data_IF_265572685887
#
_entry.id   IF_265572685887
#
_cell.length_a   1.000
_cell.length_b   1.000
_cell.length_c   1.000
_cell.angle_alpha   90.00
_cell.angle_beta   90.00
_cell.angle_gamma   90.00
#
_symmetry.space_group_name_H-M   'P 1'
#
loop_
_entity.id
_entity.type
_entity.pdbx_description
1 polymer ?
#
# COMPACT_ATOMS: atom_id res chain seq x y z
N UNK A 1 7.18 21.76 -8.85
CA UNK A 1 7.27 20.69 -9.28
C UNK A 1 6.77 19.64 -7.97
N UNK A 2 6.08 18.51 -8.03
CA UNK A 2 5.84 17.79 -7.62
C UNK A 2 6.31 16.24 -8.03
N UNK A 3 6.44 14.91 -7.13
CA UNK A 3 6.86 13.55 -8.06
C UNK A 3 5.79 13.15 -7.83
N UNK A 4 4.92 12.76 -9.35
CA UNK A 4 4.02 11.54 -9.11
C UNK A 4 4.65 10.00 -9.38
N UNK A 5 4.19 9.14 -8.53
CA UNK A 5 4.30 7.38 -8.84
C UNK A 5 3.58 6.80 -9.35
N UNK A 6 2.51 7.57 -10.14
CA UNK A 6 0.76 6.78 -10.73
C UNK A 6 2.05 5.46 -12.09
N UNK A 7 2.86 5.54 -12.20
CA UNK A 7 3.76 5.13 -13.49
C UNK A 7 4.23 3.33 -12.91
N UNK A 8 4.92 3.58 -11.35
CA UNK A 8 5.27 2.48 -10.51
C UNK A 8 3.61 2.07 -10.11
N UNK A 9 2.07 2.13 -9.78
CA UNK A 9 1.10 1.92 -9.02
C UNK A 9 0.33 1.19 -10.59
N UNK A 10 0.85 1.73 -11.86
CA UNK A 10 0.45 0.68 -13.13
C UNK A 10 1.47 -0.62 -12.91
N UNK A 11 2.49 -0.36 -12.94
CA UNK A 11 3.29 -1.44 -12.78
C UNK A 11 3.01 -2.36 -11.67
N UNK A 12 2.84 -1.61 -10.94
CA UNK A 12 2.50 -2.84 -9.45
C UNK A 12 0.77 -3.41 -10.30
N UNK A 13 -0.10 -2.92 -10.31
CA UNK A 13 -1.90 -3.77 -11.01
C UNK A 13 -0.96 -4.49 -11.99
N UNK A 14 -0.08 -4.37 -12.98
CA UNK A 14 0.28 -5.87 -13.75
C UNK A 14 0.72 -6.91 -13.19
N UNK A 15 2.24 -6.38 -12.48
CA UNK A 15 2.54 -7.32 -11.51
C UNK A 15 1.73 -7.94 -10.51
N UNK A 16 0.70 -7.46 -9.57
CA UNK A 16 0.08 -8.45 -9.12
C UNK A 16 -1.26 -9.15 -9.56
N UNK A 17 -1.80 -8.76 -11.06
CA UNK A 17 -2.26 -9.39 -12.01
C UNK A 17 -1.79 -10.65 -12.22
N UNK A 18 -0.88 -10.77 -12.77
CA UNK A 18 0.25 -12.02 -12.55
C UNK A 18 -0.05 -12.97 -11.58
N UNK A 19 0.30 -12.45 -10.17
CA UNK A 19 0.22 -13.09 -9.52
C UNK A 19 -0.98 -13.54 -8.76
N UNK A 20 -2.16 -13.23 -9.01
CA UNK A 20 -3.32 -13.41 -8.82
C UNK A 20 -4.07 -14.38 -10.09
N UNK A 21 -3.27 -14.76 -11.13
CA UNK A 21 -3.92 -15.28 -12.08
C UNK A 21 -2.99 -17.28 -11.95
N UNK A 22 -2.56 -17.17 -11.02
CA UNK A 22 -2.01 -18.98 -10.87
C UNK A 22 -3.07 -19.68 -9.99
N UNK A 23 -3.23 -20.94 -9.97
CA UNK A 23 -4.00 -21.80 -9.60
C UNK A 23 -3.51 -22.04 -8.41
N UNK A 24 -4.18 -22.01 -7.04
CA UNK A 24 -3.78 -22.88 -6.34
C UNK A 24 -2.81 -21.92 -5.10
N UNK A 25 -3.12 -20.36 -5.63
CA UNK A 25 -2.06 -19.37 -5.28
C UNK A 25 -2.91 -18.18 -4.54
N UNK A 26 -2.88 -17.79 -3.25
CA UNK A 26 -3.60 -16.84 -2.84
C UNK A 26 -1.78 -15.89 -2.63
N UNK A 27 -2.75 -14.39 -2.59
CA UNK A 27 -1.39 -13.11 -2.29
C UNK A 27 -1.90 -11.97 -1.53
N UNK A 28 -1.22 -12.19 -0.49
CA UNK A 28 -1.25 -10.48 0.30
C UNK A 28 -0.29 -9.41 -0.06
N UNK A 29 -1.08 -8.14 -0.22
CA UNK A 29 0.39 -7.35 -0.64
C UNK A 29 1.23 -6.38 0.30
N UNK A 30 2.25 -7.11 0.21
CA UNK A 30 3.31 -6.41 1.22
C UNK A 30 3.72 -4.63 0.81
N UNK A 31 3.76 -4.72 -0.39
CA UNK A 31 4.07 -3.34 -0.59
C UNK A 31 3.32 -2.43 -2.22
N UNK A 32 4.31 -1.79 -3.34
CA UNK A 32 3.92 -1.78 -4.44
C UNK A 32 4.80 -2.52 -5.22
N UNK A 33 5.88 -3.05 -5.12
CA UNK A 33 6.81 -3.58 -5.38
C UNK A 33 6.67 -5.44 -4.87
N UNK A 34 6.55 -5.50 -3.47
CA UNK A 34 6.43 -6.64 -2.71
C UNK A 34 5.13 -7.37 -2.53
N UNK A 35 5.32 -8.71 -2.70
CA UNK A 35 3.83 -9.91 -2.17
C UNK A 35 4.71 -10.71 -1.33
N UNK A 36 3.46 -11.49 -0.47
CA UNK A 36 3.75 -12.39 -0.14
C UNK A 36 2.50 -13.71 -1.05
N UNK A 37 2.94 -14.82 -0.73
CA UNK A 37 2.51 -15.96 -1.47
C UNK A 37 2.19 -17.09 -0.66
N UNK A 38 0.94 -17.19 -0.82
CA UNK A 38 0.42 -18.88 -0.09
C UNK A 38 0.54 -19.85 -1.57
N UNK A 39 1.59 -20.62 -1.68
CA UNK A 39 1.75 -21.84 -3.20
C UNK A 39 1.17 -23.05 -2.45
N UNK A 40 1.05 -23.31 -1.32
CA UNK A 40 0.71 -24.11 -0.49
C UNK A 40 -0.04 -25.81 -1.32
N UNK A 41 -1.44 -24.94 -1.90
CA UNK A 41 -2.19 -25.64 -2.73
C UNK A 41 -1.60 -26.26 -3.64
N UNK A 42 -0.88 -25.24 -5.18
CA UNK A 42 -0.11 -25.48 -5.61
C UNK A 42 0.73 -26.22 -5.94
N UNK A 43 1.99 -26.20 -4.66
CA UNK A 43 2.68 -27.18 -4.40
C UNK A 43 2.39 -28.75 -4.20
N UNK A 44 1.20 -28.75 -3.44
CA UNK A 44 0.44 -30.07 -3.10
C UNK A 44 -0.21 -30.43 -4.72
N UNK A 45 -0.69 -30.03 -5.46
CA UNK A 45 -1.52 -30.49 -6.78
C UNK A 45 -0.03 -30.29 -7.76
N UNK A 46 1.08 -30.01 -7.57
CA UNK A 46 2.54 -30.39 -8.37
C UNK A 46 2.91 -31.77 -8.02
N UNK A 47 2.76 -31.51 -6.95
CA UNK A 47 3.81 -32.97 -6.15
C UNK A 47 2.55 -34.20 -5.92
N UNK A 48 1.69 -34.05 -6.51
CA UNK A 48 0.19 -35.15 -6.21
C UNK A 48 0.51 -35.61 -8.16
N UNK A 49 0.84 -34.69 -9.21
CA UNK A 49 0.91 -35.06 -10.46
C UNK A 49 2.18 -35.80 -10.51
N UNK A 50 3.48 -35.28 -10.14
CA UNK A 50 4.58 -35.85 -9.66
C UNK A 50 5.03 -37.18 -9.29
N UNK A 51 4.10 -37.81 -8.31
CA UNK A 51 3.41 -38.83 -7.76
C UNK A 51 2.66 -39.98 -8.87
N UNK A 52 2.03 -38.95 -9.54
CA UNK A 52 1.31 -40.02 -10.07
C UNK A 52 2.11 -40.70 -11.45
N UNK A 53 2.93 -39.43 -12.46
CA UNK A 53 3.97 -39.44 -12.87
C UNK A 53 5.06 -40.56 -12.79
N UNK A 54 5.72 -40.61 -11.66
CA UNK A 54 6.12 -41.58 -11.45
C UNK A 54 5.92 -43.06 -11.11
N UNK A 55 4.78 -43.14 -10.48
CA UNK A 55 3.33 -44.27 -10.35
C UNK A 55 4.20 -44.72 -11.75
N UNK A 56 3.62 -44.40 -12.84
CA UNK A 56 3.65 -45.07 -14.25
C UNK A 56 4.28 -45.02 -14.54
N UNK A 57 5.80 -45.11 -14.42
CA UNK A 57 7.32 -45.22 -14.53
C UNK A 57 7.72 -46.82 -13.46
N UNK A 58 6.24 -46.84 -12.53
CA UNK A 58 7.21 -48.43 -11.73
C UNK A 58 8.06 -48.41 -11.10
N UNK A 59 8.94 -47.24 -10.67
CA UNK A 59 9.87 -47.14 -9.42
C UNK A 59 9.97 -46.44 -8.95
N UNK A 60 10.01 -46.36 -7.59
CA UNK A 60 10.57 -45.49 -6.42
C UNK A 60 9.66 -45.48 -5.62
N UNK A 61 10.05 -45.04 -3.89
CA UNK A 61 9.55 -44.37 -2.70
C UNK A 61 10.10 -42.73 -2.58
N UNK A 62 8.95 -42.62 -1.60
CA UNK A 62 8.95 -40.73 -1.57
C UNK A 62 10.07 -40.69 -1.45
N UNK A 63 11.28 -40.95 -0.97
CA UNK A 63 12.85 -40.51 -0.75
C UNK A 63 13.58 -40.47 -1.58
N UNK A 64 12.84 -41.29 -3.55
CA UNK A 64 13.29 -41.10 -4.70
C UNK A 64 12.50 -40.08 -5.23
N UNK A 65 11.61 -39.73 -5.24
CA UNK A 65 11.15 -38.90 -4.98
C UNK A 65 11.56 -36.89 -4.73
N UNK A 66 11.32 -36.90 -3.39
CA UNK A 66 12.12 -36.66 -2.97
C UNK A 66 13.76 -35.50 -3.49
N UNK A 67 14.25 -36.75 -4.11
CA UNK A 67 16.11 -36.65 -4.36
C UNK A 67 15.82 -36.27 -5.77
N UNK A 68 14.52 -36.56 -6.60
CA UNK A 68 14.62 -35.98 -8.04
C UNK A 68 13.94 -34.81 -7.96
N UNK A 69 12.76 -34.44 -7.06
CA UNK A 69 12.31 -32.88 -7.10
C UNK A 69 13.53 -32.11 -6.31
N UNK A 70 14.52 -32.78 -5.67
CA UNK A 70 15.37 -32.03 -4.95
C UNK A 70 16.46 -31.40 -5.91
N UNK A 71 16.45 -32.51 -7.19
CA UNK A 71 17.38 -31.94 -8.27
C UNK A 71 16.80 -30.96 -9.17
N UNK A 72 15.60 -31.19 -9.87
CA UNK A 72 14.74 -29.77 -10.60
C UNK A 72 14.50 -28.81 -9.40
N UNK A 73 14.89 -28.88 -8.29
CA UNK A 73 14.26 -27.56 -7.38
C UNK A 73 15.84 -26.95 -7.42
N UNK A 74 16.93 -27.50 -7.67
CA UNK A 74 18.08 -27.15 -7.05
C UNK A 74 18.65 -26.02 -8.61
N UNK A 75 18.45 -26.66 -9.78
CA UNK A 75 18.77 -25.72 -11.02
C UNK A 75 17.74 -24.63 -10.81
N UNK A 76 16.65 -23.94 -10.02
CA UNK A 76 16.08 -22.97 -10.37
C UNK A 76 16.20 -22.10 -9.49
N UNK A 77 16.34 -23.10 -8.03
CA UNK A 77 17.24 -22.31 -6.81
C UNK A 77 18.20 -22.26 -5.51
N UNK A 78 18.80 -21.48 -4.85
CA UNK A 78 19.59 -21.40 -4.47
C UNK A 78 18.91 -22.39 -3.34
N UNK A 79 19.66 -23.07 -2.75
CA UNK A 79 19.67 -23.61 -0.98
C UNK A 79 20.14 -23.30 0.17
N UNK A 80 19.33 -22.57 1.13
CA UNK A 80 19.98 -22.25 2.36
C UNK A 80 20.31 -23.53 3.19
N UNK A 81 21.50 -24.45 2.83
CA UNK A 81 22.10 -25.41 3.34
C UNK A 81 22.66 -25.34 5.12
N UNK A 82 22.71 -26.15 5.75
CA UNK A 82 23.61 -26.22 7.06
C UNK A 82 24.58 -26.12 7.08
N UNK A 83 26.00 -26.29 6.28
CA UNK A 83 27.03 -25.99 5.90
C UNK A 83 27.29 -24.92 4.94
N UNK A 84 28.49 -23.96 5.30
CA UNK A 84 29.78 -24.39 5.57
C UNK A 84 30.15 -23.97 7.18
N UNK A 85 29.28 -23.99 7.83
CA UNK A 85 30.03 -23.83 9.53
C UNK A 85 29.04 -24.39 10.43
N UNK A 86 29.15 -25.84 10.66
CA UNK A 86 28.71 -26.27 11.92
C UNK A 86 28.68 -25.63 13.18
N UNK A 87 27.58 -25.16 13.83
CA UNK A 87 28.22 -24.15 15.37
C UNK A 87 29.18 -25.50 16.12
N UNK A 88 30.19 -24.75 16.99
CA UNK A 88 30.98 -25.91 17.46
C UNK A 88 30.09 -26.10 18.94
N UNK A 89 29.18 -24.98 19.44
CA UNK A 89 28.39 -24.83 20.30
C UNK A 89 27.16 -25.66 20.20
N UNK A 90 27.14 -26.87 20.06
CA UNK A 90 26.44 -27.88 20.06
C UNK A 90 25.27 -27.84 21.24
N UNK A 91 26.09 -27.37 22.29
CA UNK A 91 25.14 -27.87 23.83
C UNK A 91 24.36 -26.68 23.37
N UNK A 92 24.32 -25.31 22.58
CA UNK A 92 23.62 -24.47 22.73
C UNK A 92 22.33 -24.43 21.92
N UNK A 93 22.42 -25.43 20.60
CA UNK A 93 21.39 -25.83 20.01
C UNK A 93 20.22 -26.85 20.72
N UNK A 94 21.11 -27.62 21.83
CA UNK A 94 20.50 -28.96 22.41
C UNK A 94 19.21 -28.46 23.54
N UNK A 95 18.68 -27.02 23.47
CA UNK A 95 17.46 -26.97 24.33
C UNK A 95 16.52 -26.76 23.65
N UNK A 96 16.41 -27.08 22.23
CA UNK A 96 15.03 -26.72 21.40
C UNK A 96 15.18 -28.18 20.57
N UNK A 97 14.19 -28.63 20.81
CA UNK A 97 13.90 -30.06 18.85
C UNK A 97 14.42 -28.94 17.21
N UNK A 98 15.47 -29.54 16.55
CA UNK A 98 15.43 -29.85 15.32
C UNK A 98 14.18 -30.06 14.84
N UNK A 99 13.88 -29.31 13.91
CA UNK A 99 12.12 -29.93 13.13
C UNK A 99 12.86 -30.73 11.84
N UNK A 100 12.94 -32.34 12.09
CA UNK A 100 13.49 -33.40 11.03
C UNK A 100 12.63 -32.95 9.78
N UNK A 101 12.96 -32.68 8.50
CA UNK A 101 12.29 -32.61 7.63
C UNK A 101 12.13 -34.12 7.16
N UNK A 102 11.49 -34.79 7.11
CA UNK A 102 11.02 -35.68 6.38
C UNK A 102 10.76 -35.58 4.77
N UNK A 103 11.24 -36.56 4.17
CA UNK A 103 11.10 -36.55 2.85
C UNK A 103 9.51 -36.03 2.22
N UNK A 104 8.53 -36.49 2.70
CA UNK A 104 6.79 -35.56 2.04
C UNK A 104 7.52 -33.71 2.24
N UNK A 105 7.80 -33.37 3.66
CA UNK A 105 8.24 -32.15 3.70
C UNK A 105 8.83 -31.49 3.10
N UNK A 106 9.90 -32.05 2.59
CA UNK A 106 11.22 -31.94 1.41
C UNK A 106 10.60 -32.00 0.38
N UNK A 107 9.79 -32.65 -0.35
CA UNK A 107 9.16 -32.58 -1.28
C UNK A 107 8.05 -31.78 -2.00
N UNK A 108 7.15 -31.59 -0.85
CA UNK A 108 6.69 -30.32 -0.95
C UNK A 108 6.98 -28.73 -0.72
N UNK A 109 8.25 -28.14 -0.37
CA UNK A 109 9.13 -27.60 -0.22
C UNK A 109 9.62 -27.44 -1.89
N UNK A 110 9.94 -28.72 -2.61
CA UNK A 110 10.89 -28.53 -4.46
C UNK A 110 9.86 -28.33 -4.48
N UNK A 111 8.81 -28.99 -4.48
CA UNK A 111 7.30 -28.47 -5.98
C UNK A 111 6.88 -26.78 -5.29
N UNK A 112 7.00 -26.25 -3.99
CA UNK A 112 6.83 -24.87 -3.78
C UNK A 112 7.63 -23.98 -4.36
N UNK A 113 8.88 -24.28 -4.58
CA UNK A 113 10.01 -23.72 -5.77
C UNK A 113 9.65 -24.12 -7.29
N UNK A 114 9.44 -25.24 -7.43
CA UNK A 114 8.78 -25.34 -8.86
C UNK A 114 8.17 -23.66 -9.54
N UNK A 115 6.70 -24.25 -8.92
CA UNK A 115 5.72 -23.19 -8.58
C UNK A 115 6.37 -21.80 -8.43
N UNK A 116 7.01 -21.00 -7.79
CA UNK A 116 7.54 -20.23 -8.08
C UNK A 116 8.54 -19.54 -9.01
N UNK A 117 9.45 -20.66 -9.46
CA UNK A 117 10.22 -20.12 -10.68
C UNK A 117 8.95 -20.03 -11.86
N UNK A 118 7.98 -20.72 -11.98
CA UNK A 118 6.87 -20.50 -13.04
C UNK A 118 6.41 -19.67 -13.12
N UNK A 119 5.96 -18.41 -11.44
CA UNK A 119 5.39 -17.62 -11.34
C UNK A 119 6.35 -16.42 -11.60
N UNK A 120 7.30 -16.47 -11.36
CA UNK A 120 8.67 -15.91 -11.48
C UNK A 120 8.88 -16.06 -13.02
N UNK A 121 9.23 -16.57 -13.94
CA UNK A 121 9.18 -16.88 -15.68
C UNK A 121 7.76 -15.79 -16.07
N UNK A 122 6.93 -16.31 -16.04
CA UNK A 122 5.76 -15.71 -16.34
C UNK A 122 5.73 -14.15 -15.63
N UNK A 123 5.87 -13.65 -14.59
CA UNK A 123 6.02 -12.36 -14.79
C UNK A 123 6.57 -11.42 -15.67
N UNK A 124 8.14 -12.29 -15.44
CA UNK A 124 8.88 -11.42 -16.84
C UNK A 124 8.23 -12.03 -18.27
N UNK A 125 7.53 -12.63 -18.70
CA UNK A 125 7.07 -12.89 -19.90
C UNK A 125 5.54 -12.06 -20.22
N UNK A 126 4.94 -11.88 -18.76
CA UNK A 126 4.03 -10.99 -19.12
C UNK A 126 4.02 -9.32 -19.03
N UNK A 127 4.64 -8.88 -17.92
CA UNK A 127 5.63 -7.52 -17.76
C UNK A 127 6.49 -6.68 -18.46
N UNK A 128 7.82 -7.80 -18.42
CA UNK A 128 9.07 -7.53 -18.79
C UNK A 128 9.96 -7.85 -17.48
N UNK A 129 9.03 -7.69 -16.00
CA UNK A 129 9.99 -7.33 -14.58
C UNK A 129 10.74 -8.44 -14.48
N UNK A 130 11.64 -8.66 -13.64
CA UNK A 130 12.31 -9.57 -13.04
C UNK A 130 11.88 -9.78 -11.78
N UNK A 131 11.89 -10.52 -10.91
CA UNK A 131 11.52 -10.63 -9.25
C UNK A 131 12.90 -11.42 -8.91
N UNK A 132 12.97 -11.08 -7.56
CA UNK A 132 13.56 -12.38 -6.39
C UNK A 132 12.67 -12.76 -5.46
N UNK A 133 12.48 -14.14 -4.67
CA UNK A 133 12.04 -14.83 -4.12
C UNK A 133 12.85 -15.62 -3.00
N UNK A 134 11.83 -15.85 -2.02
CA UNK A 134 12.16 -16.42 -0.82
C UNK A 134 11.35 -17.58 -0.16
N UNK A 135 11.63 -18.70 -0.58
CA UNK A 135 10.05 -19.91 -0.31
C UNK A 135 11.52 -20.45 1.41
N UNK A 136 9.83 -20.42 2.24
CA UNK A 136 10.11 -20.56 3.33
C UNK A 136 8.79 -20.92 4.63
N UNK A 137 8.79 -21.66 5.05
CA UNK A 137 7.87 -21.72 6.41
C UNK A 137 6.96 -21.06 6.43
N UNK A 138 7.25 -19.85 6.39
CA UNK A 138 6.30 -18.43 6.84
C UNK A 138 6.72 -17.56 6.42
N UNK A 139 5.86 -16.25 6.41
CA UNK A 139 6.16 -14.92 5.74
C UNK A 139 7.64 -14.32 6.48
N UNK A 140 7.73 -14.29 7.48
CA UNK A 140 9.23 -14.01 8.11
C UNK A 140 10.38 -14.70 7.38
N UNK A 141 9.96 -15.55 7.32
CA UNK A 141 11.20 -16.59 7.11
C UNK A 141 11.57 -16.40 5.45
N UNK A 142 10.27 -16.44 4.71
CA UNK A 142 10.38 -15.92 3.05
C UNK A 142 10.81 -14.87 2.77
N UNK A 143 10.53 -14.02 3.76
CA UNK A 143 11.13 -12.27 3.65
C UNK A 143 12.68 -12.49 3.89
N UNK A 144 12.63 -12.82 4.89
CA UNK A 144 14.37 -12.74 4.96
C UNK A 144 15.42 -12.92 4.34
N UNK A 145 15.07 -14.11 3.56
CA UNK A 145 16.04 -14.79 2.62
C UNK A 145 15.60 -14.41 1.09
N UNK A 146 14.34 -14.13 0.89
CA UNK A 146 14.15 -13.17 -0.62
C UNK A 146 15.46 -12.01 -0.84
N UNK A 147 15.90 -11.79 -0.21
CA UNK A 147 17.03 -10.41 -0.31
C UNK A 147 18.62 -11.41 -0.51
N UNK A 148 18.97 -12.93 -0.08
CA UNK A 148 20.24 -12.97 -0.60
C UNK A 148 20.77 -13.35 -1.38
N UNK A 149 20.18 -13.35 -2.60
CA UNK A 149 20.62 -13.77 -3.71
C UNK A 149 20.44 -12.87 -4.87
N UNK A 150 19.93 -11.43 -4.58
CA UNK A 150 19.34 -10.98 -5.49
C UNK A 150 20.18 -10.23 -6.23
N UNK A 151 20.41 -9.88 -7.55
CA UNK A 151 18.84 -9.86 -8.27
C UNK A 151 18.87 -11.13 -9.16
N UNK A 152 17.31 -11.36 -9.40
CA UNK A 152 16.73 -12.25 -10.24
C UNK A 152 16.88 -13.85 -9.99
N UNK A 153 17.18 -14.13 -8.65
CA UNK A 153 17.25 -15.57 -8.02
C UNK A 153 16.20 -15.82 -7.06
N UNK A 154 15.72 -17.09 -6.71
CA UNK A 154 14.77 -17.21 -5.52
C UNK A 154 15.50 -17.94 -4.97
N UNK A 155 15.38 -18.17 -3.10
CA UNK A 155 16.04 -18.57 -2.29
C UNK A 155 15.65 -19.49 -1.08
N UNK A 156 15.74 -21.42 -1.31
CA UNK A 156 15.01 -21.96 -0.38
C UNK A 156 15.35 -22.06 1.02
N UNK A 157 14.85 -21.57 2.21
CA UNK A 157 15.11 -22.46 3.53
C UNK A 157 14.15 -23.48 4.15
N UNK A 158 14.43 -24.48 4.12
CA UNK A 158 13.88 -25.72 4.84
C UNK A 158 13.54 -25.60 6.41
N UNK A 159 12.42 -26.02 6.74
CA UNK A 159 12.07 -26.01 7.81
C UNK A 159 13.05 -26.15 8.75
N UNK A 160 13.69 -27.66 9.26
CA UNK A 160 14.92 -27.77 9.96
C UNK A 160 16.47 -26.76 9.61
N UNK A 161 16.50 -26.32 8.93
CA UNK A 161 17.62 -25.38 8.70
C UNK A 161 17.39 -23.97 8.48
N UNK A 162 15.68 -23.91 9.47
CA UNK A 162 15.70 -22.45 9.27
C UNK A 162 15.69 -21.92 11.06
N UNK A 163 16.28 -23.02 12.03
CA UNK A 163 16.87 -22.62 13.43
C UNK A 163 18.30 -22.39 12.93
N UNK A 164 19.34 -23.43 12.15
CA UNK A 164 20.61 -23.29 12.06
C UNK A 164 20.98 -21.62 11.09
N UNK A 165 20.04 -21.60 10.42
CA UNK A 165 20.05 -20.01 9.75
C UNK A 165 19.57 -18.81 11.15
N UNK A 166 19.06 -19.14 11.77
CA UNK A 166 18.01 -18.09 12.49
C UNK A 166 19.10 -17.32 14.00
N UNK A 167 19.51 -18.75 14.50
CA UNK A 167 20.73 -18.74 15.29
C UNK A 167 21.75 -17.41 15.00
N UNK A 168 22.38 -17.25 13.95
CA UNK A 168 23.47 -16.37 13.62
C UNK A 168 23.18 -14.89 13.27
N UNK A 169 21.40 -15.08 12.96
CA UNK A 169 20.82 -14.00 11.91
C UNK A 169 20.98 -12.55 13.08
N UNK A 170 20.44 -11.41 12.85
CA UNK A 170 20.82 -10.25 13.91
C UNK A 170 19.06 -10.14 14.04
N UNK A 171 18.90 -10.70 15.36
CA UNK A 171 17.33 -10.01 15.31
C UNK A 171 17.17 -9.17 14.72
N UNK A 172 17.33 -7.74 14.95
CA UNK A 172 17.27 -6.43 14.27
C UNK A 172 16.73 -6.65 13.02
N UNK A 173 17.25 -7.83 12.15
CA UNK A 173 16.55 -8.23 10.74
C UNK A 173 15.31 -8.90 10.42
N UNK A 174 14.24 -9.04 11.48
CA UNK A 174 13.43 -9.40 11.59
C UNK A 174 12.34 -8.51 11.00
N UNK A 175 11.39 -9.07 10.63
CA UNK A 175 10.20 -8.23 10.53
C UNK A 175 9.39 -7.84 11.60
N UNK A 176 9.58 -6.40 11.60
CA UNK A 176 8.72 -5.98 12.76
C UNK A 176 10.18 -5.62 14.42
N UNK A 177 11.50 -5.85 14.35
CA UNK A 177 12.17 -5.67 15.01
C UNK A 177 13.44 -4.84 14.68
N UNK A 178 13.32 -4.09 12.95
CA UNK A 178 14.27 -2.79 12.56
C UNK A 178 13.93 -1.47 12.66
N UNK A 179 13.21 -0.82 14.03
CA UNK A 179 12.88 -0.04 14.51
C UNK A 179 13.05 0.05 16.52
N UNK A 180 12.05 0.77 16.82
CA UNK A 180 12.56 1.24 18.15
C UNK A 180 12.49 0.09 19.47
N UNK A 181 11.42 -1.10 18.67
CA UNK A 181 11.11 -1.65 19.82
C UNK A 181 12.53 -2.78 20.07
N UNK A 182 13.12 -3.02 18.30
CA UNK A 182 14.20 -4.00 18.38
C UNK A 182 15.48 -3.10 18.89
N UNK A 183 15.71 -2.25 18.95
CA UNK A 183 17.06 -1.25 20.02
C UNK A 183 16.72 -0.96 20.99
N UNK A 184 15.43 -1.42 21.31
CA UNK A 184 15.17 -1.26 22.59
C UNK A 184 15.60 -2.57 23.64
N UNK A 185 14.63 -3.76 22.83
CA UNK A 185 15.15 -5.10 23.58
C UNK A 185 16.72 -5.43 23.19
N UNK A 186 17.74 -4.79 22.11
CA UNK A 186 18.96 -5.35 21.79
C UNK A 186 19.82 -4.62 23.53
N UNK A 187 19.67 -3.03 23.41
CA UNK A 187 19.94 -2.98 24.74
C UNK A 187 19.62 -3.03 26.04
N UNK A 188 18.25 -3.52 26.60
CA UNK A 188 17.55 -4.00 27.59
C UNK A 188 17.62 -5.75 27.45
N UNK A 189 18.12 -6.29 27.13
CA UNK A 189 18.21 -7.91 27.20
C UNK A 189 19.93 -8.16 26.74
N UNK A 190 20.75 -7.17 26.58
CA UNK A 190 21.77 -7.25 26.05
C UNK A 190 22.11 -8.71 25.13
N UNK A 191 21.50 -7.86 23.83
CA UNK A 191 21.51 -9.41 22.87
C UNK A 191 21.27 -8.65 21.19
N UNK A 192 21.91 -9.17 20.29
CA UNK A 192 22.15 -8.74 19.07
C UNK A 192 21.90 -9.94 18.19
N UNK A 193 21.17 -11.01 18.72
CA UNK A 193 21.06 -12.04 17.88
C UNK A 193 19.87 -13.10 17.83
N UNK A 194 19.33 -13.88 17.47
CA UNK A 194 18.25 -14.73 17.25
C UNK A 194 18.53 -16.18 18.35
N UNK A 195 20.17 -16.09 18.56
CA UNK A 195 20.71 -17.74 19.51
C UNK A 195 20.55 -16.59 20.75
N UNK A 196 21.01 -15.56 21.20
CA UNK A 196 20.92 -15.65 22.52
C UNK A 196 20.09 -14.98 23.24
N UNK A 197 19.21 -14.55 21.80
CA UNK A 197 17.52 -14.29 22.59
C UNK A 197 16.53 -15.67 22.62
N UNK A 198 17.12 -16.79 21.81
CA UNK A 198 16.59 -18.15 22.14
C UNK A 198 16.04 -18.87 23.07
N UNK A 199 16.59 -18.84 24.18
CA UNK A 199 16.66 -19.47 25.36
C UNK A 199 16.05 -18.51 26.65
N UNK A 200 15.46 -16.80 26.34
CA UNK A 200 14.70 -16.11 26.72
C UNK A 200 13.64 -16.42 26.99
N UNK A 201 12.82 -16.43 28.53
CA UNK A 201 12.10 -16.62 28.90
C UNK A 201 10.46 -15.43 28.30
N UNK A 202 9.76 -16.29 28.27
CA UNK A 202 8.93 -15.15 27.28
C UNK A 202 8.36 -14.08 28.38
N UNK A 203 8.29 -14.43 29.06
CA UNK A 203 7.63 -12.91 30.36
C UNK A 203 8.82 -12.09 30.58
N UNK A 204 9.79 -12.28 29.78
CA UNK A 204 11.00 -11.20 29.89
C UNK A 204 10.87 -9.80 28.22
N UNK A 205 9.90 -10.50 27.70
CA UNK A 205 9.77 -9.78 26.19
C UNK A 205 7.81 -8.72 26.70
N UNK A 206 7.69 -9.03 27.47
CA UNK A 206 6.14 -8.26 28.03
C UNK A 206 6.13 -6.86 28.76
N UNK A 207 7.38 -6.46 28.88
CA UNK A 207 7.77 -5.15 29.08
C UNK A 207 7.91 -4.14 27.81
N UNK A 208 8.12 -4.80 26.95
CA UNK A 208 8.45 -4.29 25.17
C UNK A 208 7.05 -3.93 24.80
N UNK A 209 5.95 -4.76 25.26
CA UNK A 209 5.02 -4.90 24.27
C UNK A 209 3.62 -4.49 25.95
N UNK A 210 4.03 -3.76 26.13
CA UNK A 210 2.71 -3.02 27.56
C UNK A 210 2.78 -3.82 28.29
N UNK A 211 3.14 -5.25 28.75
CA UNK A 211 2.84 -6.31 29.84
C UNK A 211 1.77 -7.36 28.62
N UNK A 212 1.42 -7.12 27.38
CA UNK A 212 0.69 -8.24 27.08
C UNK A 212 1.63 -9.12 26.65
N UNK A 213 0.95 -10.38 27.04
CA UNK A 213 1.20 -12.07 27.23
C UNK A 213 1.51 -12.37 25.99
N UNK A 214 0.37 -12.17 25.34
CA UNK A 214 0.30 -12.71 23.76
C UNK A 214 1.00 -12.29 23.04
N UNK A 215 0.85 -11.14 22.83
CA UNK A 215 1.95 -10.38 21.75
C UNK A 215 3.48 -10.72 22.26
N UNK A 216 4.25 -10.66 23.66
CA UNK A 216 5.28 -11.15 24.12
C UNK A 216 5.80 -12.81 23.66
N UNK A 217 4.80 -13.77 23.24
CA UNK A 217 4.63 -15.29 22.82
C UNK A 217 5.23 -14.70 21.52
N UNK A 218 4.30 -13.70 20.39
CA UNK A 218 4.42 -13.56 19.09
C UNK A 218 5.95 -13.36 18.94
N UNK A 219 6.68 -12.15 19.71
CA UNK A 219 8.06 -12.05 19.87
C UNK A 219 8.42 -13.07 20.01
N UNK A 220 8.63 -13.42 20.76
CA UNK A 220 9.36 -15.02 21.62
C UNK A 220 8.83 -15.91 19.76
N UNK A 221 7.84 -16.36 19.43
CA UNK A 221 7.68 -17.00 18.11
C UNK A 221 8.32 -16.58 16.89
N UNK A 222 8.57 -15.36 16.39
CA UNK A 222 9.06 -14.82 15.45
C UNK A 222 11.01 -14.97 15.77
N UNK A 223 11.30 -14.48 16.71
CA UNK A 223 12.63 -14.97 16.69
C UNK A 223 12.91 -16.10 16.91
N UNK A 224 12.77 -17.48 17.08
CA UNK A 224 12.63 -18.63 16.85
C UNK A 224 12.11 -18.93 15.68
N UNK A 225 11.61 -18.56 14.82
CA UNK A 225 11.13 -19.02 13.42
C UNK A 225 9.53 -19.49 12.94
N UNK A 226 8.82 -19.48 14.07
CA UNK A 226 7.44 -19.37 14.19
C UNK A 226 7.01 -18.31 13.89
N UNK A 227 5.74 -18.57 12.64
CA UNK A 227 4.98 -17.41 11.96
C UNK A 227 3.38 -18.05 12.78
N UNK A 228 2.78 -16.08 13.35
CA UNK A 228 1.40 -16.96 13.77
C UNK A 228 0.80 -16.44 11.72
N UNK A 229 1.14 -16.92 11.13
CA UNK A 229 0.43 -16.69 9.84
C UNK A 229 -0.76 -17.46 9.47
N UNK A 230 -2.44 -16.96 10.09
CA UNK A 230 -3.46 -17.30 9.88
C UNK A 230 -4.20 -16.64 9.12
N UNK A 231 -3.42 -17.54 7.86
CA UNK A 231 -3.71 -17.02 6.40
C UNK A 231 -3.05 -15.59 5.98
N UNK A 232 -2.83 -15.60 4.95
CA UNK A 232 -2.72 -14.36 3.88
C UNK A 232 -4.18 -13.40 3.92
N UNK A 233 -4.10 -12.51 4.36
CA UNK A 233 -4.92 -11.24 3.81
C UNK A 233 -5.08 -10.90 2.28
N UNK A 234 -5.47 -11.37 1.60
CA UNK A 234 -6.11 -11.00 0.04
C UNK A 234 -6.64 -9.29 0.31
N UNK A 235 -6.10 -8.50 -0.21
CA UNK A 235 -6.47 -6.85 -0.51
C UNK A 235 -6.17 -6.32 -1.48
N UNK A 236 -6.97 -6.12 -2.63
CA UNK A 236 -7.45 -5.65 -3.94
C UNK A 236 -7.40 -4.46 -3.52
N UNK A 237 -8.34 -3.73 -2.93
CA UNK A 237 -8.39 -2.35 -2.61
C UNK A 237 -7.33 -1.69 -1.85
N UNK A 238 -6.31 -0.38 -1.78
CA UNK A 238 -5.44 0.08 -0.86
C UNK A 238 -6.62 1.12 0.44
N UNK A 239 -5.74 0.79 1.69
CA UNK A 239 -6.87 1.46 3.15
C UNK A 239 -6.74 2.78 2.62
N UNK A 240 -5.89 3.40 2.64
CA UNK A 240 -5.78 4.75 2.35
C UNK A 240 -4.98 4.87 0.99
N UNK A 241 -5.33 6.12 0.64
CA UNK A 241 -4.45 7.07 -0.49
C UNK A 241 -4.39 8.54 0.29
N UNK A 242 -3.28 9.05 0.10
CA UNK A 242 -2.37 9.67 0.35
C UNK A 242 -1.17 10.71 -0.50
N UNK A 243 -1.10 12.26 -0.96
CA UNK A 243 -0.99 13.07 -1.83
C UNK A 243 -0.23 13.93 -0.28
N UNK A 244 1.38 13.98 -0.78
CA UNK A 244 2.41 14.60 0.44
C UNK A 244 3.29 15.36 -0.24
N UNK A 245 3.96 16.41 -0.03
CA UNK A 245 4.29 17.44 -0.39
C UNK A 245 5.57 17.94 0.67
N UNK A 246 6.46 17.60 0.86
CA UNK A 246 7.46 18.38 1.29
C UNK A 246 8.10 19.76 0.46
N UNK A 247 8.22 20.83 1.18
CA UNK A 247 8.80 21.85 0.05
C UNK A 247 9.96 22.95 0.91
N UNK A 248 10.55 23.42 0.31
CA UNK A 248 11.44 24.53 0.83
C UNK A 248 11.78 25.74 -0.22
N UNK A 249 11.53 26.88 0.09
CA UNK A 249 11.48 27.15 1.14
C UNK A 249 10.26 27.40 2.39
N UNK A 250 10.50 27.05 3.78
CA UNK A 250 8.95 27.02 4.39
C UNK A 250 8.25 27.91 3.87
N UNK A 251 6.87 27.82 4.17
CA UNK A 251 5.96 29.63 3.49
C UNK A 251 4.95 29.44 4.68
N UNK A 252 4.36 30.25 5.31
CA UNK A 252 3.23 31.18 5.90
C UNK A 252 2.42 32.04 4.65
N UNK A 253 2.19 31.97 3.41
CA UNK A 253 1.68 32.80 2.56
C UNK A 253 0.79 31.55 1.65
N UNK A 254 -0.53 32.76 2.01
CA UNK A 254 -1.93 31.82 1.47
C UNK A 254 -2.13 30.91 -0.10
N UNK A 255 -1.19 32.43 -0.67
CA UNK A 255 -1.20 32.33 -2.05
C UNK A 255 -0.35 30.78 -2.54
N UNK A 256 1.07 30.37 -1.94
CA UNK A 256 1.73 29.10 -2.01
C UNK A 256 1.41 28.21 -1.43
N UNK A 257 0.55 28.33 -0.29
CA UNK A 257 -0.07 27.04 0.61
C UNK A 257 -1.08 26.63 -0.28
N UNK A 258 -2.09 27.60 -0.85
CA UNK A 258 -3.25 26.96 -1.46
C UNK A 258 -2.64 26.59 -2.75
N UNK A 259 -1.88 27.28 -3.45
CA UNK A 259 -1.24 26.50 -4.59
C UNK A 259 -0.95 25.24 -4.49
N UNK A 260 0.15 24.66 -3.34
CA UNK A 260 0.35 23.09 -2.88
C UNK A 260 -0.72 22.59 -2.52
N UNK A 261 -1.70 22.42 -2.00
CA UNK A 261 -2.88 22.46 -1.45
C UNK A 261 -3.76 21.75 -2.88
N UNK A 262 -3.99 22.76 -3.66
CA UNK A 262 -4.82 22.70 -5.13
C UNK A 262 -3.95 21.46 -5.32
N UNK A 263 -2.56 21.60 -6.23
CA UNK A 263 -2.11 20.36 -6.64
C UNK A 263 -2.05 18.70 -6.14
N UNK A 264 -1.98 18.81 -4.50
CA UNK A 264 -2.33 18.00 -3.55
C UNK A 264 -3.72 16.90 -3.82
N UNK A 265 -4.63 18.19 -3.69
CA UNK A 265 -6.24 17.81 -3.53
C UNK A 265 -6.50 17.15 -5.14
N UNK A 266 -6.01 17.49 -6.07
CA UNK A 266 -6.57 16.72 -7.64
C UNK A 266 -5.85 15.78 -7.96
N UNK A 267 -4.50 15.57 -7.25
CA UNK A 267 -3.99 14.06 -7.00
C UNK A 267 -4.66 13.40 -6.49
N UNK A 268 -4.92 13.72 -5.27
CA UNK A 268 -5.75 13.03 -4.23
C UNK A 268 -7.33 12.80 -5.14
N UNK A 269 -8.12 13.63 -5.71
CA UNK A 269 -9.26 13.13 -6.59
C UNK A 269 -9.15 12.15 -7.62
N UNK A 270 -8.10 12.22 -8.23
CA UNK A 270 -7.51 11.25 -9.35
C UNK A 270 -7.33 9.78 -9.33
N UNK A 271 -6.76 9.74 -7.89
CA UNK A 271 -6.33 8.71 -7.50
C UNK A 271 -7.54 7.69 -6.86
N UNK A 272 -8.47 8.64 -6.47
CA UNK A 272 -10.38 8.31 -5.97
C UNK A 272 -10.63 7.75 -6.95
N UNK A 273 -10.84 8.25 -8.59
CA UNK A 273 -11.28 7.79 -9.08
C UNK A 273 -10.96 6.54 -9.76
N UNK A 274 -9.75 6.47 -10.31
CA UNK A 274 -9.00 5.44 -10.02
C UNK A 274 -9.09 4.45 -9.36
N UNK A 275 -9.10 4.17 -7.74
CA UNK A 275 -9.41 3.50 -7.43
C UNK A 275 -10.84 3.16 -7.40
N UNK A 276 -11.81 3.88 -7.42
CA UNK A 276 -13.16 3.47 -7.44
C UNK A 276 -13.68 3.17 -8.77
N UNK A 277 -12.73 3.25 -9.79
CA UNK A 277 -12.80 2.19 -11.28
C UNK A 277 -12.55 0.97 -11.06
N UNK A 278 -11.11 0.90 -10.42
CA UNK A 278 -10.27 -0.56 -10.41
C UNK A 278 -11.28 -1.56 -9.13
N UNK A 279 -12.13 -0.97 -8.20
CA UNK A 279 -12.52 -1.80 -6.83
C UNK A 279 -13.80 -1.45 -6.52
N UNK A 280 -14.39 -0.52 -7.06
CA UNK A 280 -16.05 0.12 -6.82
C UNK A 280 -15.96 0.43 -5.28
N UNK A 281 -15.10 0.71 -4.90
CA UNK A 281 -15.16 1.70 -3.33
C UNK A 281 -14.65 2.80 -3.25
N UNK A 282 -14.99 3.43 -2.25
CA UNK A 282 -14.90 4.92 -2.01
C UNK A 282 -14.51 5.85 -0.92
N UNK A 283 -13.41 6.04 -0.17
CA UNK A 283 -13.22 7.25 1.13
C UNK A 283 -14.43 7.72 1.52
N UNK A 284 -14.30 7.74 3.13
CA UNK A 284 -15.31 8.24 3.71
C UNK A 284 -14.54 9.82 4.76
N UNK A 285 -13.66 9.78 4.68
CA UNK A 285 -12.58 10.46 5.61
C UNK A 285 -11.88 11.11 4.99
N UNK A 286 -11.48 12.74 5.02
CA UNK A 286 -10.51 13.18 4.59
C UNK A 286 -10.03 13.58 5.37
N UNK A 287 -8.23 13.80 5.60
CA UNK A 287 -7.16 13.72 6.57
C UNK A 287 -6.13 15.12 6.08
N UNK A 288 -5.89 15.89 6.76
CA UNK A 288 -5.09 16.82 6.71
C UNK A 288 -4.34 16.63 7.67
N UNK A 289 -2.98 16.90 7.36
CA UNK A 289 -1.28 17.21 7.80
C UNK A 289 -1.05 17.97 7.78
N UNK A 290 0.06 18.68 8.56
CA UNK A 290 0.58 20.07 7.81
C UNK A 290 2.04 19.77 9.11
N UNK A 291 3.09 19.81 8.30
CA UNK A 291 4.52 20.01 9.12
C UNK A 291 5.35 21.64 9.19
N UNK A 292 6.02 21.96 10.22
CA UNK A 292 7.03 22.95 10.20
C UNK A 292 8.38 22.51 10.18
N UNK A 293 8.64 21.27 10.31
CA UNK A 293 9.81 20.24 10.07
C UNK A 293 9.69 19.16 9.80
N UNK A 294 9.00 19.01 8.32
CA UNK A 294 8.12 17.81 7.36
C UNK A 294 7.32 17.06 8.86
N UNK A 295 7.35 15.76 8.51
CA UNK A 295 5.91 15.23 9.27
C UNK A 295 6.39 13.90 10.29
N UNK A 296 7.38 13.90 10.52
CA UNK A 296 8.26 13.51 11.95
C UNK A 296 8.70 14.24 13.03
N UNK A 297 8.70 15.37 13.34
CA UNK A 297 8.34 16.06 14.83
C UNK A 297 6.89 15.79 15.54
N UNK A 298 7.14 16.36 16.64
CA UNK A 298 5.88 16.04 17.68
C UNK A 298 4.92 16.98 17.20
N UNK A 299 4.87 18.02 16.46
CA UNK A 299 4.10 19.41 16.13
C UNK A 299 3.29 19.36 14.80
N UNK A 300 3.19 18.23 14.43
CA UNK A 300 2.50 17.64 13.29
C UNK A 300 0.93 18.24 13.47
N UNK A 301 0.42 19.19 12.94
CA UNK A 301 -0.89 19.34 12.98
C UNK A 301 -1.38 18.31 12.22
N UNK A 302 -2.59 17.55 12.77
CA UNK A 302 -3.18 16.37 12.50
C UNK A 302 -4.75 16.41 12.59
N UNK A 303 -5.45 16.85 11.10
CA UNK A 303 -7.14 16.79 11.32
C UNK A 303 -7.77 16.14 10.41
N UNK A 304 -8.72 15.65 10.89
CA UNK A 304 -9.70 14.98 10.19
C UNK A 304 -11.45 15.17 10.19
N UNK A 305 -11.72 15.28 8.86
CA UNK A 305 -13.18 15.44 8.88
C UNK A 305 -14.06 14.82 7.64
N UNK A 306 -15.46 14.52 7.52
CA UNK A 306 -15.99 14.13 6.30
C UNK A 306 -15.69 14.21 5.15
N UNK A 307 -15.25 13.62 4.17
CA UNK A 307 -14.77 13.91 2.38
C UNK A 307 -16.31 13.99 1.80
N UNK A 308 -16.69 15.29 1.38
CA UNK A 308 -17.70 15.65 0.27
C UNK A 308 -17.81 14.55 -0.69
N UNK A 309 -19.04 14.38 -1.05
CA UNK A 309 -18.81 13.32 -1.91
C UNK A 309 -20.31 13.41 -3.20
N UNK A 310 -20.12 13.71 -4.41
CA UNK A 310 -18.63 13.84 -5.12
C UNK A 310 -17.79 14.44 -4.93
N UNK A 311 -15.96 14.29 -4.58
CA UNK A 311 -15.15 15.02 -4.06
C UNK A 311 -14.91 16.27 -5.53
N UNK A 312 -14.36 17.29 -4.77
CA UNK A 312 -13.80 18.46 -5.74
C UNK A 312 -12.73 18.61 -5.39
N UNK A 313 -11.28 18.93 -6.49
CA UNK A 313 -10.20 19.22 -6.45
C UNK A 313 -10.43 20.62 -5.48
N UNK A 314 -10.82 21.69 -5.98
CA UNK A 314 -10.40 22.64 -5.30
C UNK A 314 -11.38 23.08 -4.01
N UNK A 315 -12.49 22.52 -4.11
CA UNK A 315 -13.02 22.25 -2.47
C UNK A 315 -12.41 21.77 -1.24
N UNK A 316 -11.56 20.84 -1.70
CA UNK A 316 -10.61 19.87 -0.87
C UNK A 316 -9.73 20.92 -0.36
N UNK A 317 -8.83 21.42 -1.43
CA UNK A 317 -8.12 22.69 -1.24
C UNK A 317 -8.29 23.72 -0.41
N UNK A 318 -9.31 24.56 -0.25
CA UNK A 318 -10.03 25.07 0.10
C UNK A 318 -10.15 24.83 1.52
N UNK A 319 -11.06 23.54 1.70
CA UNK A 319 -10.81 22.92 2.99
C UNK A 319 -9.62 22.83 4.16
N UNK A 320 -8.73 22.26 3.07
CA UNK A 320 -7.37 22.06 3.65
C UNK A 320 -6.58 23.75 3.97
N UNK A 321 -6.78 24.39 3.37
CA UNK A 321 -6.15 26.00 3.81
C UNK A 321 -6.82 26.17 4.68
N UNK A 322 -8.49 26.37 4.91
CA UNK A 322 -8.86 26.98 6.32
C UNK A 322 -8.13 26.18 7.31
N UNK A 323 -8.12 24.73 7.27
CA UNK A 323 -7.41 23.88 8.49
C UNK A 323 -6.13 24.41 9.00
N UNK A 324 -5.26 25.15 7.89
CA UNK A 324 -4.34 25.57 7.87
C UNK A 324 -3.82 26.57 8.25
N UNK A 325 -4.66 27.77 8.15
CA UNK A 325 -4.99 28.83 9.15
C UNK A 325 -5.48 29.04 9.97
N UNK A 326 -6.51 28.35 10.42
CA UNK A 326 -7.01 27.74 11.98
C UNK A 326 -5.87 27.61 12.36
N UNK A 327 -5.38 26.64 12.26
CA UNK A 327 -4.09 26.40 13.18
C UNK A 327 -2.72 27.44 13.67
N UNK A 328 -2.40 27.96 12.19
CA UNK A 328 -1.43 29.02 12.19
C UNK A 328 -1.87 30.20 13.34
N UNK A 329 -3.32 30.43 13.20
CA UNK A 329 -3.86 31.53 14.38
C UNK A 329 -4.40 31.41 15.61
N UNK A 330 -4.13 30.25 16.11
CA UNK A 330 -4.19 29.50 17.15
C UNK A 330 -3.16 29.05 18.38
N UNK A 331 -2.22 28.48 17.34
CA UNK A 331 -0.65 28.34 18.11
C UNK A 331 -0.24 29.80 18.77
N UNK A 332 0.75 29.69 19.79
CA UNK A 332 1.37 31.06 20.05
C UNK A 332 2.80 31.46 18.63
N UNK A 333 2.19 31.34 17.17
CA UNK A 333 2.96 31.09 16.42
C UNK A 333 2.98 32.12 15.42
N UNK A 334 2.95 33.39 16.07
CA UNK A 334 3.16 34.47 14.98
C UNK A 334 4.31 34.69 13.90
N UNK A 335 4.76 34.22 13.08
CA UNK A 335 6.12 33.30 12.08
C UNK A 335 6.23 31.77 11.83
N UNK A 336 5.37 31.12 12.21
CA UNK A 336 5.64 30.08 12.12
C UNK A 336 5.28 29.90 10.81
N UNK A 337 5.89 29.10 9.48
CA UNK A 337 6.02 29.05 8.46
C UNK A 337 6.01 27.26 8.47
N UNK A 338 5.63 26.63 7.76
CA UNK A 338 4.79 25.72 6.96
C UNK A 338 5.97 24.90 5.97
N UNK A 339 6.20 23.65 5.78
CA UNK A 339 7.44 22.72 5.41
C UNK A 339 6.87 22.05 4.50
N UNK A 340 5.83 21.40 4.57
CA UNK A 340 4.88 19.40 4.24
C UNK A 340 3.41 19.94 4.55
N UNK A 341 3.04 19.66 3.45
CA UNK A 341 1.78 18.91 3.54
C UNK A 341 1.40 17.84 3.27
N UNK A 342 0.64 16.95 4.17
CA UNK A 342 -0.41 15.43 3.51
C UNK A 342 -1.96 15.47 3.34
N UNK A 343 -2.14 15.59 2.19
CA UNK A 343 -3.62 15.39 1.93
C UNK A 343 -3.90 13.75 1.77
N UNK A 344 -4.78 13.30 2.80
CA UNK A 344 -4.90 11.50 2.52
C UNK A 344 -6.41 11.36 2.49
N UNK A 345 -7.11 10.28 2.00
CA UNK A 345 -8.08 9.29 2.13
C UNK A 345 -8.15 7.88 2.53
N UNK A 346 -9.37 8.11 3.62
CA UNK A 346 -9.52 6.85 4.60
C UNK A 346 -10.66 6.15 4.52
N UNK A 347 -10.75 5.09 5.04
CA UNK A 347 -12.56 4.39 5.33
C UNK A 347 -12.71 4.16 3.98
N UNK A 348 -12.19 3.19 3.05
CA UNK A 348 -12.83 2.81 2.00
C UNK A 348 -13.78 1.82 2.46
N UNK A 349 -15.21 1.73 1.58
CA UNK A 349 -16.22 1.15 1.89
C UNK A 349 -16.72 0.58 -0.05
N UNK A 350 -17.35 -0.63 -0.45
CA UNK A 350 -18.29 -0.34 -1.67
C UNK A 350 -19.51 1.07 -1.93
N UNK A 351 -19.54 1.40 -2.83
CA UNK A 351 -21.15 2.16 -2.69
C UNK A 351 -21.10 2.11 -4.59
N UNK A 352 -22.49 1.03 -4.32
CA UNK A 352 -23.06 0.57 -5.84
C UNK A 352 -24.19 2.11 -5.82
N UNK A 353 -24.31 2.90 -5.49
CA UNK A 353 -24.63 4.31 -5.67
C UNK A 353 -23.94 4.84 -6.63
N UNK A 354 -22.76 5.12 -6.72
CA UNK A 354 -21.58 5.63 -7.02
C UNK A 354 -21.36 4.78 -8.64
N UNK A 355 -20.81 5.67 -9.45
CA UNK A 355 -20.22 5.46 -11.21
C UNK A 355 -19.11 6.34 -11.39
N UNK A 356 -18.36 6.18 -12.47
CA UNK A 356 -17.48 7.09 -12.67
C UNK A 356 -17.90 7.27 -14.09
N UNK A 357 -17.63 8.41 -14.88
CA UNK A 357 -18.42 8.39 -16.05
C UNK A 357 -17.05 9.51 -16.52
N UNK A 358 -16.01 9.55 -17.98
CA UNK A 358 -15.21 10.62 -18.23
C UNK A 358 -14.12 10.70 -17.07
N UNK A 359 -13.76 9.73 -16.08
CA UNK A 359 -12.97 10.56 -14.97
C UNK A 359 -13.58 10.98 -14.57
N UNK A 360 -15.12 10.97 -14.57
CA UNK A 360 -15.82 12.16 -12.74
C UNK A 360 -16.59 11.48 -12.38
N UNK A 361 -17.26 11.65 -11.11
CA UNK A 361 -18.51 10.44 -9.88
C UNK A 361 -19.58 11.05 -10.57
N UNK A 362 -20.68 10.26 -10.94
CA UNK A 362 -21.80 10.18 -11.02
C UNK A 362 -22.60 9.38 -10.15
N UNK A 363 -23.11 10.37 -9.43
CA UNK A 363 -24.16 9.62 -8.07
C UNK A 363 -25.59 8.87 -8.41
N UNK A 364 -26.11 7.96 -8.85
CA UNK A 364 -27.10 7.55 -8.67
C UNK A 364 -28.86 8.08 -7.53
N UNK A 365 -29.63 9.26 -7.94
CA UNK A 365 -29.87 9.97 -7.61
C UNK A 365 -30.65 9.36 -5.81
N UNK A 366 -30.22 9.53 -4.63
CA UNK A 366 -31.14 9.15 -3.52
C UNK A 366 -30.35 9.91 -2.36
N UNK A 367 -30.63 11.68 -1.99
CA UNK A 367 -30.41 11.83 -0.92
C UNK A 367 -29.36 12.51 -0.33
N UNK A 368 -28.85 13.45 0.48
CA UNK A 368 -29.64 14.72 0.64
C UNK A 368 -28.60 16.09 0.52
N UNK A 369 -29.12 17.09 -0.02
CA UNK A 369 -28.04 18.40 -0.27
C UNK A 369 -27.25 18.62 1.00
N UNK A 370 -25.90 18.28 1.96
CA UNK A 370 -25.78 18.82 3.29
C UNK A 370 -25.30 20.49 3.34
N UNK A 371 -26.37 21.32 2.93
CA UNK A 371 -25.89 23.00 2.58
C UNK A 371 -26.22 23.41 4.15
N UNK A 372 -24.67 23.12 4.72
CA UNK A 372 -24.40 23.60 6.25
C UNK A 372 -23.41 23.91 6.72
N UNK A 373 -22.22 23.56 5.37
CA UNK A 373 -21.01 23.97 4.89
C UNK A 373 -20.34 25.10 5.21
N UNK A 374 -20.77 26.39 4.99
CA UNK A 374 -20.66 27.80 4.88
C UNK A 374 -21.01 28.00 6.11
N UNK A 375 -21.92 27.78 7.10
CA UNK A 375 -22.21 29.17 8.46
C UNK A 375 -21.74 28.47 9.82
N UNK A 376 -21.43 27.36 10.12
CA UNK A 376 -20.58 26.89 11.04
C UNK A 376 -18.95 27.81 11.93
N UNK A 377 -19.36 29.01 12.37
CA UNK A 377 -19.11 29.97 13.10
C UNK A 377 -18.48 29.16 14.35
N UNK A 378 -17.11 29.20 14.36
CA UNK A 378 -16.19 29.13 15.72
C UNK A 378 -17.50 28.84 17.18
N UNK A 379 -18.35 27.97 17.35
CA UNK A 379 -18.63 27.62 18.97
C UNK A 379 -17.68 27.35 20.17
N UNK A 380 -17.75 28.20 20.94
CA UNK A 380 -16.64 27.74 22.13
C UNK A 380 -17.30 26.75 23.00
N UNK A 381 -16.49 25.61 23.47
CA UNK A 381 -16.73 24.33 24.07
C UNK A 381 -15.15 23.16 24.46
N UNK A 382 -14.21 23.61 24.09
CA UNK A 382 -12.96 22.95 24.41
C UNK A 382 -12.71 23.17 25.92
N UNK A 383 -13.00 22.48 26.60
CA UNK A 383 -12.23 22.46 27.75
C UNK A 383 -11.46 21.30 28.44
N UNK A 384 -10.17 22.03 28.51
CA UNK A 384 -8.94 21.04 29.08
C UNK A 384 -9.14 20.44 30.09
N UNK A 385 -8.28 18.88 29.79
CA UNK A 385 -8.75 18.18 31.18
C UNK A 385 -8.22 18.39 32.71
N UNK A 386 -8.82 18.52 33.11
CA UNK A 386 -8.48 19.23 34.45
C UNK A 386 -8.08 17.85 35.61
N UNK A 387 -7.13 17.83 36.13
CA UNK A 387 -6.18 16.86 37.32
C UNK A 387 -7.63 16.56 37.87
N UNK A 388 -7.82 14.63 37.84
CA UNK A 388 -8.38 14.18 38.93
C UNK A 388 -8.41 14.30 40.48
N UNK A 389 -9.05 14.60 41.10
CA UNK A 389 -9.36 14.74 42.74
C UNK A 389 -10.52 13.63 42.35
N UNK A 390 -10.04 12.91 43.68
CA UNK A 390 -11.67 12.02 44.15
C UNK A 390 -12.22 12.37 44.83
N UNK A 391 -14.03 12.02 44.98
CA UNK A 391 -14.60 11.99 46.30
C UNK A 391 -14.92 10.69 46.66
N UNK A 392 -15.53 10.52 47.76
CA UNK A 392 -16.04 9.23 48.37
C UNK A 392 -17.66 8.91 48.43
N UNK A 393 -18.09 7.64 47.69
CA UNK A 393 -18.99 6.74 48.32
C UNK A 393 -20.52 7.33 48.25
N UNK A 394 -20.92 5.80 47.97
CA UNK A 394 -22.95 6.17 48.68
C UNK A 394 -24.19 6.64 47.85
N UNK A 395 -24.95 5.56 47.53
CA UNK A 395 -25.94 6.79 46.40
C UNK A 395 -26.84 5.63 45.63
N UNK A 396 -27.94 4.79 46.12
CA UNK A 396 -28.57 3.90 45.50
C UNK A 396 -29.76 4.63 44.91
N UNK A 397 -30.16 4.35 43.58
CA UNK A 397 -32.04 4.06 43.31
C UNK A 397 -32.06 3.76 42.05
N UNK A 398 -33.22 2.75 41.42
CA UNK A 398 -33.46 2.45 40.43
C UNK A 398 -33.32 2.98 38.95
N UNK A 399 -33.51 1.91 37.64
CA UNK A 399 -34.14 2.24 36.79
C UNK A 399 -35.43 2.17 36.68
N UNK A 400 -36.09 2.73 35.73
CA UNK A 400 -37.33 2.37 35.15
C UNK A 400 -37.10 2.47 33.87
N UNK A 401 -38.05 1.54 33.26
CA UNK A 401 -37.89 1.32 31.75
C UNK A 401 -39.03 1.54 31.14
N UNK A 402 -39.08 2.94 30.58
CA UNK A 402 -40.43 3.55 29.82
C UNK A 402 -39.92 3.75 28.14
N UNK A 403 -40.87 2.48 27.39
CA UNK A 403 -41.16 2.72 25.93
C UNK A 403 -41.82 3.64 25.29
N UNK A 404 -40.74 3.77 23.81
CA UNK A 404 -41.46 4.99 23.12
C UNK A 404 -41.35 4.94 21.27
N UNK A 405 -42.91 5.36 21.14
CA UNK A 405 -43.62 4.58 20.22
C UNK A 405 -43.20 5.45 18.99
N UNK A 406 -43.11 5.01 17.34
CA UNK A 406 -42.67 5.13 16.39
C UNK A 406 -44.01 6.26 15.93
N UNK A 407 -44.10 7.61 15.57
CA UNK A 407 -45.01 8.42 14.79
C UNK A 407 -45.41 7.49 13.13
N UNK A 408 -46.34 7.93 13.00
CA UNK A 408 -47.19 7.66 11.37
C UNK A 408 -46.34 9.06 10.30
N UNK A 409 -46.21 8.68 9.31
CA UNK A 409 -46.05 10.07 8.23
C UNK A 409 -47.67 10.75 8.07
N UNK A 410 -47.65 11.77 7.73
CA UNK A 410 -48.32 12.53 7.08
C UNK A 410 -48.60 13.10 5.85
N UNK A 411 -49.58 12.99 5.16
CA UNK A 411 -49.09 13.37 3.43
C UNK A 411 -49.83 14.90 3.40
N UNK A 412 -48.79 15.81 2.74
CA UNK A 412 -49.48 16.65 2.21
C UNK A 412 -49.22 16.84 0.82
N UNK A 413 -50.50 17.34 0.38
CA UNK A 413 -51.05 17.46 -0.93
C UNK A 413 -50.48 18.82 -1.60
N UNK A 414 -50.49 19.52 -2.48
CA UNK A 414 -50.27 20.47 -3.29
C UNK A 414 -50.72 20.69 -4.14
N UNK A 415 -51.61 22.15 -3.95
CA UNK A 415 -52.42 22.33 -5.30
C UNK A 415 -51.55 23.22 -6.44
N UNK A 416 -52.19 23.22 -7.46
CA UNK A 416 -51.70 24.19 -8.40
C UNK A 416 -52.47 25.70 -8.38
N UNK A 417 -52.16 26.44 -8.55
CA UNK A 417 -52.31 27.89 -9.30
C UNK A 417 -51.30 28.07 -10.18
N UNK A 418 -52.03 28.92 -11.14
CA UNK A 418 -51.48 29.96 -11.95
C UNK A 418 -51.66 31.39 -12.44
N UNK A 419 -50.75 31.66 -13.34
CA UNK A 419 -51.07 33.48 -13.92
C UNK A 419 -50.08 33.25 -14.83
N UNK A 420 -50.18 34.13 -15.88
CA UNK A 420 -49.72 33.89 -17.25
C UNK A 420 -49.21 35.76 -17.75
N UNK A 421 -47.91 35.50 -18.72
CA UNK A 421 -48.16 36.20 -19.96
C UNK A 421 -46.46 35.68 -20.87
N UNK A 422 -46.34 34.95 -22.11
CA UNK A 422 -47.36 35.37 -23.12
C UNK A 422 -46.07 36.62 -23.55
N UNK A 423 -45.90 36.04 -24.92
CA UNK A 423 -45.87 36.56 -26.00
C UNK A 423 -44.88 35.69 -27.19
N UNK A 424 -45.33 35.53 -28.20
CA UNK A 424 -45.39 34.58 -29.27
C UNK A 424 -43.97 34.88 -30.42
N UNK A 425 -43.71 33.74 -30.93
CA UNK A 425 -42.97 33.68 -31.97
C UNK A 425 -43.77 33.76 -33.45
N UNK A 426 -43.06 34.12 -34.44
CA UNK A 426 -43.45 34.72 -35.94
C UNK A 426 -42.09 34.64 -36.56
N UNK A 427 -41.92 33.99 -38.04
CA UNK A 427 -40.56 34.25 -38.39
C UNK A 427 -40.66 34.52 -40.07
N UNK A 428 -39.89 33.52 -40.64
CA UNK A 428 -39.77 33.30 -42.46
C UNK A 428 -38.69 34.50 -42.94
N UNK A 429 -38.35 33.85 -43.62
CA UNK A 429 -37.00 33.72 -45.00
C UNK A 429 -36.62 34.99 -45.62
N UNK A 430 -35.91 35.22 -46.90
CA UNK A 430 -35.43 35.44 -47.65
C UNK A 430 -34.06 36.79 -47.12
N UNK A 431 -33.44 36.87 -48.18
CA UNK A 431 -32.30 36.04 -49.23
C UNK A 431 -31.06 37.00 -49.37
N UNK A 432 -30.78 36.00 -50.71
CA UNK A 432 -29.11 36.53 -51.62
C UNK A 432 -28.01 37.16 -50.97
N UNK A 433 -27.05 36.26 -50.96
CA UNK A 433 -25.85 36.62 -51.75
C UNK A 433 -24.92 37.72 -51.50
N UNK A 434 -23.48 37.46 -51.11
CA UNK A 434 -22.93 38.10 -51.61
C UNK A 434 -20.89 38.24 -50.92
N UNK A 435 -20.41 37.00 -51.74
CA UNK A 435 -18.71 37.29 -51.90
C UNK A 435 -18.27 38.38 -52.18
N UNK A 436 -16.99 39.16 -52.69
CA UNK A 436 -15.97 38.16 -53.28
C UNK A 436 -14.67 38.32 -52.26
N UNK A 437 -13.08 37.62 -53.10
CA UNK A 437 -11.94 37.99 -53.42
C UNK A 437 -11.29 38.66 -52.36
N UNK A 438 -10.16 39.13 -52.12
CA UNK A 438 -9.07 37.60 -52.66
C UNK A 438 -7.37 38.67 -51.77
N UNK A 439 -6.09 37.82 -52.34
CA UNK A 439 -5.31 38.75 -52.54
C UNK A 439 -4.22 39.32 -50.65
N UNK A 440 -3.07 39.28 -51.13
CA UNK A 440 -2.01 38.70 -51.44
C UNK A 440 -0.69 38.85 -51.09
N UNK A 441 0.25 38.08 -50.52
CA UNK A 441 1.79 38.70 -50.09
C UNK A 441 2.35 37.16 -49.91
N UNK A 442 3.23 37.50 -51.03
CA UNK A 442 5.10 36.41 -51.16
C UNK A 442 5.42 36.73 -49.49
N UNK A 443 6.69 35.64 -49.45
CA UNK A 443 7.71 35.09 -49.45
C UNK A 443 9.06 35.38 -49.06
N UNK A 444 10.34 34.74 -49.03
CA UNK A 444 11.57 34.57 -48.57
C UNK A 444 11.28 34.39 -47.06
N UNK A 445 12.53 33.59 -46.36
CA UNK A 445 13.69 32.80 -46.82
C UNK A 445 14.94 33.81 -47.37
N UNK A 446 15.48 33.52 -46.34
CA UNK A 446 17.63 34.05 -45.88
C UNK A 446 17.69 33.05 -45.65
N UNK A 447 19.09 32.10 -46.38
CA UNK A 447 19.65 31.36 -46.02
C UNK A 447 21.59 31.65 -46.14
N UNK A 448 22.46 31.01 -45.99
CA UNK A 448 23.73 31.03 -46.19
C UNK A 448 24.52 31.42 -45.82
N UNK A 449 26.04 30.54 -45.24
CA UNK A 449 27.31 30.67 -45.50
C UNK A 449 27.87 31.49 -43.98
N UNK A 450 28.92 31.54 -43.16
CA UNK A 450 30.49 29.86 -43.68
C UNK A 450 30.84 30.26 -42.20
N UNK A 451 32.01 30.04 -42.13
CA UNK A 451 33.12 29.33 -42.49
C UNK A 451 33.90 27.82 -42.15
N UNK A 452 34.50 27.51 -42.89
CA UNK A 452 36.15 26.66 -42.54
C UNK A 452 36.49 26.30 -41.05
N UNK A 453 37.17 25.42 -40.33
CA UNK A 453 37.10 23.61 -40.87
C UNK A 453 37.43 23.17 -40.02
N UNK A 454 38.03 22.23 -39.06
CA UNK A 454 38.91 21.23 -39.73
C UNK A 454 38.66 19.88 -38.97
N UNK A 455 38.92 18.39 -39.71
CA UNK A 455 39.33 17.68 -40.60
C UNK A 455 39.56 16.20 -40.59
N UNK A 456 40.38 15.52 -41.44
CA UNK A 456 40.63 13.95 -41.25
C UNK A 456 39.31 12.94 -40.95
N UNK A 457 38.94 11.88 -42.34
CA UNK A 457 39.59 11.06 -42.67
C UNK A 457 38.31 9.81 -42.11
N UNK A 458 37.52 9.53 -42.65
CA UNK A 458 37.67 7.68 -43.40
C UNK A 458 37.11 6.73 -42.37
N UNK A 459 36.13 5.84 -43.19
CA UNK A 459 34.94 5.58 -43.92
C UNK A 459 33.85 4.90 -43.12
N UNK A 460 32.81 4.87 -43.59
CA UNK A 460 31.60 3.72 -43.83
C UNK A 460 31.89 1.86 -43.12
N UNK A 461 31.00 1.27 -42.73
CA UNK A 461 29.94 0.61 -43.04
C UNK A 461 28.95 0.60 -42.28
N UNK A 462 27.37 1.24 -43.62
CA UNK A 462 25.93 1.18 -42.95
C UNK A 462 24.75 -0.24 -42.43
N UNK A 463 24.07 -0.03 -41.77
CA UNK A 463 23.15 -0.93 -42.25
C UNK A 463 22.00 -0.67 -40.85
N UNK A 464 21.01 -0.60 -41.66
CA UNK A 464 19.32 -0.23 -41.03
C UNK A 464 19.16 -1.23 -39.77
N UNK A 465 18.81 -0.63 -38.73
CA UNK A 465 17.43 0.57 -38.40
C UNK A 465 15.92 -0.33 -38.98
N UNK A 466 15.33 -0.47 -38.05
CA UNK A 466 14.29 -0.86 -37.56
C UNK A 466 13.86 -0.54 -36.07
N UNK A 467 12.25 0.05 -35.36
CA UNK A 467 12.24 0.17 -33.81
C UNK A 467 11.41 -0.71 -33.19
N UNK A 468 11.33 -1.01 -32.22
CA UNK A 468 10.23 -1.58 -31.23
C UNK A 468 9.85 -0.55 -30.07
#
# INVERSE_FOLDING_TARGET
>A
HKVTLEPYRIASRLIFEVLTSFDGVSVEKGGIDEAFLDVTNAAAALLQKKRAEQHDHGNGGEAELAAALATEAAAVTAFLDESSERMQDAESLAAAPIETDGPPVRSLFYCACLVVADIRRALRERTGYEASAGIGKNRSLAKIISATHKPNRQTLLLPGASKTFLYKLPFTKLRGFGGKLGSTMAKELVAETCGELWNVAVERFAPFVGGDMAEAREIAARIRGVGNDTGLTERNAPKSLLAQKAFYPATNDDQKMFGWLTVLAKELVQRMVIVFTDFGVRPFNFNIKVGSHGLSSTDVLNKSQELPWPPDGDQLAHAALAVVKHALANHEAKGLKVDCFLLGATVLKPDPATTVVDGRFVVRQRQRALTSWLSAAPGSGGKLAGVKREPTASGDATEERAARAKPRPEVITLSESSSEASLADDGAAHEAARSPSADDASVEVVDVSDDEDDGDGEPDVIAASQPL
#
